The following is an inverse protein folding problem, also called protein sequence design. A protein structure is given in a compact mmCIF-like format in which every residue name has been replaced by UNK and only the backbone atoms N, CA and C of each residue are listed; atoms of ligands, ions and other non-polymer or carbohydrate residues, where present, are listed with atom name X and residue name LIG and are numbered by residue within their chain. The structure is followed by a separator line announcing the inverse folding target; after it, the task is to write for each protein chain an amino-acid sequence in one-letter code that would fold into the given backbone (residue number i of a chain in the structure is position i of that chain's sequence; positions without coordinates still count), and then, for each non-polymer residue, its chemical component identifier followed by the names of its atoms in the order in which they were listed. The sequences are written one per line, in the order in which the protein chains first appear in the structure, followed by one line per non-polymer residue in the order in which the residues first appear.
data_IF_412551789641
#
_entry.id   IF_412551789641
#
_cell.length_a   1.000
_cell.length_b   1.000
_cell.length_c   1.000
_cell.angle_alpha   90.00
_cell.angle_beta   90.00
_cell.angle_gamma   90.00
#
_symmetry.space_group_name_H-M   'P 1'
#
loop_
_entity.id
_entity.type
_entity.pdbx_description
1 polymer ?
#
# COMPACT_ATOMS: atom_id res chain seq x y z
N UNK A 1 20.96 -7.49 28.95
CA UNK A 1 19.47 -6.91 29.47
C UNK A 1 18.48 -6.53 27.69
N UNK A 2 17.60 -7.49 28.25
CA UNK A 2 16.96 -7.04 26.88
C UNK A 2 16.31 -5.27 27.59
N UNK A 3 16.64 -4.59 26.33
CA UNK A 3 15.66 -3.18 26.65
C UNK A 3 13.86 -3.46 26.35
N UNK A 4 13.01 -3.37 27.24
CA UNK A 4 12.13 -3.96 27.34
C UNK A 4 11.31 -2.93 25.44
N UNK A 5 10.92 -3.78 24.88
CA UNK A 5 9.85 -3.26 23.51
C UNK A 5 8.92 -2.03 23.80
N UNK A 6 8.80 -1.65 23.38
CA UNK A 6 7.81 -0.39 23.76
C UNK A 6 6.42 -0.70 23.87
N UNK A 7 5.70 -0.78 24.48
CA UNK A 7 4.59 -0.71 24.78
C UNK A 7 3.93 -0.11 23.33
N UNK A 8 2.66 0.19 23.27
CA UNK A 8 2.14 0.89 22.17
C UNK A 8 2.00 2.08 22.91
N UNK A 9 2.91 3.17 22.36
CA UNK A 9 2.88 4.41 23.03
C UNK A 9 1.61 5.30 23.08
N UNK A 10 0.96 5.27 24.54
CA UNK A 10 -0.25 6.42 24.84
C UNK A 10 -0.35 7.58 24.01
N UNK A 11 0.61 7.99 23.39
CA UNK A 11 1.51 9.37 22.70
C UNK A 11 0.81 8.84 20.92
N UNK A 12 -0.34 9.49 21.20
CA UNK A 12 -0.77 9.69 19.71
C UNK A 12 -0.20 10.74 18.59
N UNK A 13 0.72 11.18 19.63
CA UNK A 13 1.41 12.83 18.52
C UNK A 13 2.70 12.11 17.12
N UNK A 14 2.31 12.30 15.80
CA UNK A 14 3.36 12.22 15.10
C UNK A 14 4.74 12.50 15.38
N UNK A 15 5.45 12.18 15.20
CA UNK A 15 7.14 12.53 15.01
C UNK A 15 8.21 11.45 14.17
N UNK A 16 9.36 12.26 14.32
CA UNK A 16 10.46 11.60 12.99
C UNK A 16 10.51 9.95 13.75
N UNK A 17 10.91 9.35 14.79
CA UNK A 17 11.80 8.96 16.22
C UNK A 17 10.54 7.97 16.06
N UNK A 18 8.98 7.83 15.57
CA UNK A 18 7.95 6.78 15.26
C UNK A 18 8.00 5.61 15.24
N UNK A 19 8.00 4.32 15.83
CA UNK A 19 7.87 2.99 14.84
C UNK A 19 6.95 2.92 14.38
N UNK A 20 6.03 3.52 14.30
CA UNK A 20 4.54 3.34 13.49
C UNK A 20 4.80 3.87 12.07
N UNK A 21 4.31 3.32 10.99
CA UNK A 21 3.93 4.22 10.00
C UNK A 21 3.44 4.94 9.45
N UNK A 22 2.01 5.48 10.27
CA UNK A 22 1.01 6.33 10.18
C UNK A 22 1.65 7.41 10.96
N UNK A 23 1.84 7.02 12.09
CA UNK A 23 2.59 8.25 13.49
C UNK A 23 3.77 9.16 12.38
N UNK A 24 4.32 8.14 11.82
CA UNK A 24 5.18 8.77 11.13
C UNK A 24 5.02 9.31 10.00
N UNK A 25 3.53 8.99 9.14
CA UNK A 25 3.02 9.32 8.28
C UNK A 25 2.52 10.96 7.98
N UNK A 26 1.71 11.09 9.17
CA UNK A 26 1.39 12.55 9.69
C UNK A 26 2.65 13.69 9.93
N UNK A 27 3.70 12.89 10.52
CA UNK A 27 4.93 14.18 10.56
C UNK A 27 5.69 14.82 9.37
N UNK A 28 5.75 13.58 8.44
CA UNK A 28 6.41 14.33 7.21
C UNK A 28 5.66 14.96 6.30
N UNK A 29 3.96 14.71 6.41
CA UNK A 29 3.17 15.95 5.60
C UNK A 29 3.63 16.96 5.98
N UNK A 30 3.50 17.19 7.18
CA UNK A 30 3.76 18.92 7.98
C UNK A 30 5.24 18.92 7.73
N UNK A 31 6.25 18.02 7.57
CA UNK A 31 7.05 18.41 7.56
C UNK A 31 7.57 19.02 5.46
N UNK A 32 7.06 18.42 5.13
CA UNK A 32 7.07 18.95 3.49
C UNK A 32 6.00 19.76 3.34
N UNK A 33 4.73 20.02 4.05
CA UNK A 33 4.00 21.13 3.42
C UNK A 33 3.10 21.32 4.69
N UNK A 34 3.81 22.56 5.23
CA UNK A 34 3.61 22.82 7.05
C UNK A 34 1.59 22.97 6.63
N UNK A 35 1.52 22.38 7.73
CA UNK A 35 0.06 22.23 7.78
C UNK A 35 -1.10 21.46 6.91
N UNK A 36 -0.35 20.80 6.67
CA UNK A 36 -0.98 19.83 5.36
C UNK A 36 -1.76 18.79 6.74
N UNK A 37 -1.48 17.96 7.32
CA UNK A 37 -1.97 17.28 8.44
C UNK A 37 -3.57 18.12 9.26
N UNK A 38 -3.54 19.46 9.13
CA UNK A 38 -4.55 19.44 10.10
C UNK A 38 -5.34 19.88 8.44
N UNK A 39 -5.17 20.40 7.37
CA UNK A 39 -5.91 20.10 6.40
C UNK A 39 -6.82 18.89 6.11
N UNK A 40 -5.90 17.82 6.39
CA UNK A 40 -6.51 16.46 6.37
C UNK A 40 -7.72 16.38 7.51
N UNK A 41 -7.32 16.28 8.59
CA UNK A 41 -8.22 16.50 9.70
C UNK A 41 -9.18 17.38 9.50
N UNK A 42 -9.19 18.58 9.17
CA UNK A 42 -10.18 19.58 9.13
C UNK A 42 -11.57 19.06 7.87
N UNK A 43 -10.74 18.07 6.82
CA UNK A 43 -11.89 17.51 5.83
C UNK A 43 -12.24 15.99 5.83
N UNK A 44 -11.87 15.56 6.68
CA UNK A 44 -12.32 14.21 7.43
C UNK A 44 -13.51 14.78 8.98
N UNK A 45 -13.32 15.76 8.91
CA UNK A 45 -14.01 16.60 10.13
C UNK A 45 -13.61 15.57 11.66
N UNK A 46 -12.31 15.92 11.53
CA UNK A 46 -11.58 15.09 13.39
C UNK A 46 -10.77 16.64 13.61
N UNK A 47 -10.87 16.18 14.79
CA UNK A 47 -10.55 17.38 16.00
C UNK A 47 -8.56 17.27 15.61
N UNK A 48 -7.94 16.50 15.99
CA UNK A 48 -6.61 15.73 16.31
C UNK A 48 -6.76 14.35 15.75
N UNK A 49 -5.47 14.27 15.67
CA UNK A 49 -5.24 12.84 15.04
C UNK A 49 -5.55 11.33 15.98
N UNK A 50 -5.57 11.71 17.21
CA UNK A 50 -6.64 10.54 18.76
C UNK A 50 -7.58 10.57 17.67
N UNK A 51 -8.47 11.48 17.10
CA UNK A 51 -9.73 10.89 16.43
C UNK A 51 -9.57 10.16 15.09
N UNK A 52 -8.57 10.69 14.33
CA UNK A 52 -8.26 10.05 13.11
C UNK A 52 -8.01 8.37 13.80
N UNK A 53 -7.16 8.04 14.56
CA UNK A 53 -6.53 6.93 14.90
C UNK A 53 -7.77 6.03 15.55
N UNK A 54 -8.47 6.82 16.22
CA UNK A 54 -10.01 5.99 16.32
C UNK A 54 -10.65 5.54 15.66
N UNK A 55 -11.45 6.47 14.53
CA UNK A 55 -12.10 6.23 13.29
C UNK A 55 -11.35 4.53 12.82
N UNK A 56 -9.96 4.81 12.58
CA UNK A 56 -8.92 3.85 11.61
C UNK A 56 -9.53 2.50 12.22
N UNK A 57 -9.52 2.39 14.02
CA UNK A 57 -9.83 1.74 15.14
C UNK A 57 -11.49 1.22 14.83
N UNK A 58 -12.34 1.65 13.90
CA UNK A 58 -14.08 1.64 14.24
C UNK A 58 -14.63 2.14 15.38
N UNK A 59 -13.41 3.38 16.39
CA UNK A 59 -14.23 3.66 17.11
C UNK A 59 -14.50 5.03 16.73
N UNK A 60 -15.34 5.63 15.63
CA UNK A 60 -15.73 6.93 15.34
C UNK A 60 -16.81 6.85 13.83
N UNK A 61 -17.31 7.80 13.12
CA UNK A 61 -17.45 7.72 12.13
C UNK A 61 -16.81 8.84 11.59
N UNK A 62 -15.97 8.94 10.39
CA UNK A 62 -16.17 9.30 9.19
C UNK A 62 -17.16 10.02 8.63
N UNK A 63 -17.88 11.03 9.04
CA UNK A 63 -19.29 10.88 7.82
C UNK A 63 -18.57 11.85 6.89
N UNK A 64 -18.99 11.95 5.53
CA UNK A 64 -19.49 12.96 4.73
C UNK A 64 -21.33 12.59 4.35
N UNK A 65 -21.29 14.05 3.88
CA UNK A 65 -22.75 14.06 3.17
C UNK A 65 -23.52 13.31 2.15
N UNK A 66 -22.20 13.21 1.61
CA UNK A 66 -22.74 12.54 0.35
C UNK A 66 -21.21 12.05 -0.36
N UNK A 67 -21.24 11.12 -1.43
CA UNK A 67 -19.97 11.01 -1.98
C UNK A 67 -19.74 11.56 -3.22
N UNK A 68 -20.16 13.08 -3.67
CA UNK A 68 -19.51 14.39 -4.00
C UNK A 68 -18.86 15.13 -3.25
N UNK A 69 -18.97 15.60 -1.74
CA UNK A 69 -18.45 16.08 -0.54
C UNK A 69 -17.25 15.15 -0.58
N UNK A 70 -17.26 14.23 -0.06
CA UNK A 70 -15.84 12.95 -0.10
C UNK A 70 -14.85 13.26 -1.10
N UNK A 71 -15.42 13.21 -2.19
CA UNK A 71 -14.15 12.99 -3.68
C UNK A 71 -13.66 15.16 -3.66
N UNK A 72 -14.74 15.67 -3.08
CA UNK A 72 -14.46 17.24 -3.00
C UNK A 72 -12.91 17.37 -1.97
N UNK A 73 -13.55 16.65 -0.78
CA UNK A 73 -12.84 16.40 0.37
C UNK A 73 -11.11 15.80 -0.05
N UNK A 74 -11.55 14.88 -0.42
CA UNK A 74 -10.22 14.12 -1.04
C UNK A 74 -9.62 15.34 -1.90
N UNK A 75 -10.29 15.64 -2.85
CA UNK A 75 -9.45 16.57 -3.64
C UNK A 75 -8.80 17.71 -2.88
N UNK A 76 -9.24 18.17 -1.92
CA UNK A 76 -8.51 19.13 -1.15
C UNK A 76 -7.17 19.20 -0.48
N UNK A 77 -7.40 17.75 -0.08
CA UNK A 77 -6.04 17.40 0.46
C UNK A 77 -4.71 17.36 -0.26
N UNK A 78 -5.00 17.26 -1.42
CA UNK A 78 -3.83 17.77 -2.49
C UNK A 78 -3.77 18.69 -3.15
N UNK A 79 -4.47 19.84 -2.42
CA UNK A 79 -4.41 21.02 -3.47
C UNK A 79 -3.40 22.05 -2.78
N UNK A 80 -2.38 21.90 -2.79
CA UNK A 80 -1.25 23.07 -2.61
C UNK A 80 -0.32 23.32 -3.83
N UNK A 81 0.64 24.30 -3.77
CA UNK A 81 2.05 24.56 -4.60
C UNK A 81 2.50 23.29 -4.39
N UNK A 82 3.48 22.60 -5.78
CA UNK A 82 3.77 21.34 -5.32
C UNK A 82 5.11 22.00 -6.23
N UNK A 83 5.55 23.07 -5.72
CA UNK A 83 6.71 24.15 -5.85
C UNK A 83 7.22 24.81 -4.42
N UNK A 84 6.71 25.23 -4.10
CA UNK A 84 6.54 26.01 -2.76
C UNK A 84 6.14 25.29 -1.82
N UNK A 85 5.39 24.38 -1.70
CA UNK A 85 4.36 24.14 -0.59
C UNK A 85 3.42 24.76 0.26
N UNK A 86 3.60 25.71 -0.21
CA UNK A 86 2.10 26.48 0.18
C UNK A 86 0.86 26.16 -0.20
N UNK A 87 0.21 26.02 1.24
CA UNK A 87 -1.53 25.79 1.05
C UNK A 87 -2.13 26.99 0.87
N UNK A 88 -3.52 26.89 0.33
CA UNK A 88 -4.45 27.76 -0.24
C UNK A 88 -4.50 28.96 0.71
N UNK A 89 -4.80 28.52 2.21
CA UNK A 89 -4.32 29.71 3.37
C UNK A 89 -3.96 30.34 3.44
N UNK A 90 -2.56 29.89 2.88
CA UNK A 90 -0.92 30.28 2.65
C UNK A 90 -0.96 31.86 1.50
N UNK A 91 -1.56 31.72 0.71
CA UNK A 91 -1.63 32.64 -0.46
C UNK A 91 -2.09 33.78 -0.47
N UNK A 92 -1.98 34.58 -0.93
CA UNK A 92 -2.83 36.34 -1.19
C UNK A 92 -3.68 36.19 -1.92
N UNK A 93 -4.21 35.17 -2.95
CA UNK A 93 -5.51 34.79 -3.53
C UNK A 93 -5.40 33.53 -3.38
N UNK A 94 -6.20 32.85 -2.51
CA UNK A 94 -6.63 31.21 -2.20
C UNK A 94 -6.83 30.52 -3.78
N UNK A 95 -7.51 31.01 -4.57
CA UNK A 95 -8.24 31.10 -5.83
C UNK A 95 -6.91 30.99 -6.75
N UNK A 96 -5.58 31.80 -6.58
CA UNK A 96 -4.61 31.45 -7.46
C UNK A 96 -3.97 30.06 -7.94
N UNK A 97 -4.63 29.26 -6.89
CA UNK A 97 -4.11 27.81 -7.32
C UNK A 97 -4.64 27.26 -8.60
N UNK A 98 -3.49 26.98 -9.73
CA UNK A 98 -3.57 26.22 -10.99
C UNK A 98 -3.64 25.28 -10.99
N UNK A 99 -4.77 24.04 -11.49
CA UNK A 99 -4.07 23.06 -11.50
C UNK A 99 -3.34 22.44 -13.17
N UNK A 100 -2.69 21.67 -12.86
CA UNK A 100 -1.78 21.28 -14.07
C UNK A 100 -3.20 20.41 -15.42
N UNK A 101 -2.97 21.22 -16.09
CA UNK A 101 -4.53 20.44 -17.53
C UNK A 101 -3.66 19.47 -17.66
N UNK A 102 -3.08 19.31 -17.88
CA UNK A 102 -2.75 17.61 -18.68
C UNK A 102 -2.81 16.29 -17.44
N UNK A 103 -2.34 16.69 -16.35
CA UNK A 103 -2.24 15.71 -15.62
C UNK A 103 -3.32 15.72 -14.33
N UNK A 104 -3.73 16.99 -14.41
CA UNK A 104 -5.15 16.78 -13.21
C UNK A 104 -4.34 16.46 -11.99
N UNK A 105 -3.42 16.44 -11.55
CA UNK A 105 -3.08 16.04 -10.00
C UNK A 105 -2.29 16.69 -9.43
N UNK A 106 -1.76 18.05 -9.91
CA UNK A 106 -0.68 19.00 -9.01
C UNK A 106 -0.94 20.25 -9.31
N UNK A 107 -0.90 20.97 -8.31
CA UNK A 107 -1.01 22.73 -8.75
C UNK A 107 0.04 23.64 -8.44
N UNK A 108 -0.27 24.73 -8.82
CA UNK A 108 0.87 25.74 -8.61
C UNK A 108 -0.06 27.04 -8.26
N UNK A 109 0.83 28.28 -7.49
CA UNK A 109 0.31 29.06 -7.16
C UNK A 109 0.54 30.53 -7.94
N UNK A 110 1.32 30.32 -9.05
CA UNK A 110 1.89 31.03 -10.34
C UNK A 110 2.05 30.36 -11.34
N UNK A 111 2.60 30.89 -12.92
CA UNK A 111 3.18 30.54 -13.51
C UNK A 111 4.46 30.19 -13.34
N UNK A 112 5.34 31.27 -12.84
CA UNK A 112 6.55 31.24 -12.09
C UNK A 112 7.23 29.82 -11.19
N UNK A 113 6.17 29.46 -10.13
CA UNK A 113 6.30 28.21 -9.78
C UNK A 113 6.16 27.16 -10.94
N UNK A 114 4.99 27.29 -11.73
CA UNK A 114 4.85 26.46 -13.10
C UNK A 114 6.30 26.09 -13.54
N UNK A 115 6.89 27.23 -14.38
CA UNK A 115 8.10 27.03 -15.09
C UNK A 115 9.36 26.73 -13.88
N UNK A 116 9.39 26.44 -12.76
CA UNK A 116 10.26 26.40 -11.97
C UNK A 116 10.51 24.70 -11.71
N UNK A 117 9.36 24.41 -11.62
CA UNK A 117 9.22 22.79 -11.35
C UNK A 117 8.95 22.21 -12.84
N UNK A 118 8.71 22.74 -13.76
CA UNK A 118 8.77 22.13 -14.83
C UNK A 118 9.56 21.09 -15.64
N UNK A 119 11.00 21.39 -15.31
CA UNK A 119 11.91 20.45 -15.87
C UNK A 119 11.92 19.21 -15.24
N UNK A 120 11.24 18.88 -13.89
CA UNK A 120 11.20 18.04 -12.98
C UNK A 120 9.85 17.32 -13.45
N UNK A 121 8.38 18.47 -13.39
CA UNK A 121 7.25 17.96 -13.17
C UNK A 121 7.05 17.13 -14.91
N UNK A 122 7.47 17.58 -15.79
CA UNK A 122 7.73 17.06 -17.47
C UNK A 122 7.41 15.27 -17.46
N UNK A 123 8.45 14.87 -16.40
CA UNK A 123 9.03 13.84 -16.45
C UNK A 123 8.02 12.69 -16.26
N UNK A 124 7.13 13.33 -15.11
CA UNK A 124 6.40 12.33 -14.12
C UNK A 124 4.44 12.67 -14.83
N UNK A 125 4.41 13.82 -15.69
CA UNK A 125 3.20 14.60 -15.55
C UNK A 125 2.54 13.52 -16.41
N UNK A 126 2.80 12.71 -17.24
CA UNK A 126 2.22 11.49 -17.67
C UNK A 126 1.84 10.56 -16.75
N UNK A 127 2.63 10.11 -16.02
CA UNK A 127 2.65 8.90 -14.94
C UNK A 127 1.42 9.68 -14.08
N UNK A 128 1.58 11.33 -13.47
CA UNK A 128 0.62 11.75 -12.19
C UNK A 128 -0.72 11.77 -13.33
N UNK A 129 -0.93 11.77 -14.49
CA UNK A 129 -2.59 11.53 -15.22
C UNK A 129 -3.09 10.23 -14.52
N UNK A 130 -2.72 9.19 -14.96
CA UNK A 130 -3.00 7.93 -14.62
C UNK A 130 -3.23 7.53 -13.37
N UNK A 131 -2.78 8.07 -12.30
CA UNK A 131 -2.96 8.65 -11.41
C UNK A 131 -4.31 9.38 -10.68
N UNK A 132 -4.44 10.17 -11.29
CA UNK A 132 -5.47 10.95 -11.14
C UNK A 132 -6.63 10.35 -11.32
N UNK A 133 -6.85 9.30 -12.23
CA UNK A 133 -7.82 8.03 -12.70
C UNK A 133 -7.64 7.12 -11.41
N UNK A 134 -6.46 6.70 -11.40
CA UNK A 134 -6.20 5.33 -10.47
C UNK A 134 -6.77 5.76 -8.72
N UNK A 135 -6.80 6.58 -8.69
CA UNK A 135 -7.09 7.28 -7.28
C UNK A 135 -8.81 7.26 -7.17
N UNK A 136 -9.42 7.35 -8.15
CA UNK A 136 -11.04 7.80 -8.76
C UNK A 136 -11.77 6.15 -8.40
N UNK A 137 -10.83 5.41 -9.49
CA UNK A 137 -11.14 3.51 -10.05
C UNK A 137 -10.63 2.56 -8.45
N UNK A 138 -9.96 3.44 -7.48
CA UNK A 138 -9.67 2.54 -6.29
C UNK A 138 -11.15 2.31 -5.45
N UNK A 139 -12.04 3.56 -5.61
CA UNK A 139 -13.33 3.72 -5.36
C UNK A 139 -14.49 2.18 -5.69
N UNK A 140 -13.95 1.51 -7.01
CA UNK A 140 -14.41 0.55 -6.75
C UNK A 140 -14.30 -0.75 -5.96
N UNK A 141 -13.02 -0.60 -5.15
CA UNK A 141 -12.56 -1.91 -4.02
C UNK A 141 -13.56 -1.59 -2.91
N UNK A 142 -14.25 -0.22 -2.68
CA UNK A 142 -15.13 -0.16 -1.98
C UNK A 142 -16.68 -0.88 -1.90
N UNK A 143 -17.03 -0.78 -3.49
CA UNK A 143 -18.20 -1.10 -3.68
C UNK A 143 -18.07 -2.38 -4.12
N UNK A 144 -17.14 -3.06 -4.07
CA UNK A 144 -17.26 -4.06 -4.24
C UNK A 144 -16.98 -5.16 -5.40
N UNK A 145 -16.78 -4.13 -6.48
CA UNK A 145 -16.49 -4.30 -8.14
C UNK A 145 -14.93 -4.71 -8.45
N UNK A 146 -14.02 -4.20 -7.55
CA UNK A 146 -12.67 -5.25 -7.69
C UNK A 146 -12.24 -5.28 -6.32
N UNK A 147 -11.19 -6.07 -6.33
CA UNK A 147 -10.49 -6.83 -7.53
C UNK A 147 -11.16 -7.70 -8.08
N UNK A 148 -11.51 -8.13 -10.02
CA UNK A 148 -12.37 -8.63 -10.18
C UNK A 148 -12.16 -10.39 -10.03
N UNK A 149 -13.25 -11.52 -9.95
CA UNK A 149 -12.45 -12.71 -9.55
C UNK A 149 -11.83 -13.21 -10.94
N UNK A 150 -10.68 -14.05 -10.54
CA UNK A 150 -9.64 -14.91 -11.34
C UNK A 150 -10.72 -16.20 -11.52
N UNK A 151 -9.80 -17.17 -12.46
CA UNK A 151 -10.37 -18.50 -12.01
C UNK A 151 -8.96 -19.87 -12.10
N UNK A 152 -10.07 -20.89 -11.49
CA UNK A 152 -8.34 -21.78 -11.22
C UNK A 152 -7.46 -21.77 -12.68
N UNK A 153 -6.21 -21.81 -12.13
CA UNK A 153 -4.71 -21.45 -13.06
C UNK A 153 -5.27 -22.88 -14.00
N UNK A 154 -4.82 -22.41 -15.55
CA UNK A 154 -4.60 -23.11 -16.47
C UNK A 154 -3.51 -23.86 -16.61
N UNK A 155 -2.58 -23.24 -15.55
CA UNK A 155 -0.60 -23.94 -15.84
C UNK A 155 -0.58 -24.72 -14.03
N UNK A 156 0.28 -25.37 -13.92
CA UNK A 156 0.81 -25.27 -12.55
C UNK A 156 1.43 -24.52 -12.01
N UNK A 157 1.66 -24.12 -10.76
CA UNK A 157 2.09 -22.67 -9.75
C UNK A 157 3.70 -22.77 -10.21
N UNK A 158 4.73 -23.79 -10.68
CA UNK A 158 6.26 -23.66 -11.02
C UNK A 158 6.00 -23.52 -12.30
N UNK A 159 5.51 -23.39 -13.12
CA UNK A 159 5.43 -23.08 -14.55
C UNK A 159 5.31 -21.72 -14.48
N UNK A 160 5.07 -20.67 -13.79
CA UNK A 160 4.55 -19.23 -13.76
C UNK A 160 5.76 -18.96 -12.98
N UNK A 161 6.84 -18.13 -13.79
CA UNK A 161 7.65 -17.31 -13.82
C UNK A 161 7.72 -15.65 -13.41
N UNK A 162 6.73 -15.19 -13.69
CA UNK A 162 6.76 -14.21 -14.01
C UNK A 162 5.41 -13.49 -14.22
N UNK A 163 5.29 -11.49 -14.18
CA UNK A 163 3.24 -11.30 -14.20
C UNK A 163 3.24 -11.52 -15.65
N UNK A 164 3.98 -11.53 -16.76
CA UNK A 164 3.49 -12.15 -17.84
C UNK A 164 3.18 -13.44 -18.03
N UNK A 165 3.95 -14.61 -17.15
CA UNK A 165 3.22 -15.63 -17.55
C UNK A 165 2.04 -15.63 -16.89
N UNK A 166 1.40 -15.62 -15.81
CA UNK A 166 0.52 -15.24 -15.03
C UNK A 166 -0.70 -14.32 -16.11
N UNK A 167 -0.38 -13.79 -16.21
CA UNK A 167 -1.19 -12.60 -16.99
C UNK A 167 -2.31 -13.54 -18.51
N UNK A 168 -0.96 -14.15 -19.27
CA UNK A 168 -0.90 -15.15 -20.31
C UNK A 168 -2.41 -16.19 -20.17
N UNK A 169 -2.36 -16.52 -18.55
CA UNK A 169 -3.15 -18.02 -18.23
C UNK A 169 -4.49 -17.36 -18.47
N UNK A 170 -4.65 -16.33 -17.70
CA UNK A 170 -6.27 -15.53 -17.07
C UNK A 170 -6.72 -15.44 -18.69
N UNK A 171 -6.64 -15.76 -19.72
CA UNK A 171 -7.16 -15.82 -21.11
C UNK A 171 -7.53 -14.17 -21.64
N UNK A 172 -8.91 -14.02 -22.11
CA UNK A 172 -9.37 -12.79 -22.19
C UNK A 172 -9.83 -12.29 -21.25
N UNK A 173 -9.31 -11.21 -20.42
CA UNK A 173 -9.91 -10.41 -19.49
C UNK A 173 -11.28 -9.35 -19.91
N UNK A 174 -11.07 -9.12 -21.28
CA UNK A 174 -12.08 -7.53 -21.99
C UNK A 174 -13.36 -8.00 -21.52
N UNK A 175 -14.31 -9.01 -21.50
CA UNK A 175 -15.99 -8.42 -20.72
C UNK A 175 -15.99 -8.60 -19.48
N UNK A 176 -14.71 -8.99 -19.02
CA UNK A 176 -14.87 -8.37 -17.41
C UNK A 176 -14.23 -7.32 -17.20
N UNK A 177 -13.71 -6.62 -17.66
CA UNK A 177 -13.00 -5.55 -17.74
C UNK A 177 -14.40 -4.35 -18.35
N UNK A 178 -15.13 -4.88 -19.41
CA UNK A 178 -16.36 -4.21 -19.78
C UNK A 178 -17.31 -4.22 -19.22
N UNK A 179 -17.86 -5.37 -18.45
CA UNK A 179 -18.87 -5.22 -17.50
C UNK A 179 -18.55 -4.21 -16.21
N UNK A 180 -17.40 -4.33 -15.91
CA UNK A 180 -16.81 -3.19 -14.37
C UNK A 180 -17.06 -1.85 -15.38
N UNK A 181 -16.70 -1.57 -16.50
CA UNK A 181 -16.80 -0.21 -16.87
C UNK A 181 -18.45 0.32 -17.65
N UNK A 182 -18.93 -0.78 -17.66
CA UNK A 182 -20.40 -0.19 -18.02
C UNK A 182 -21.01 -0.25 -16.67
N UNK A 183 -20.64 -0.27 -15.43
CA UNK A 183 -21.48 -0.77 -14.08
C UNK A 183 -22.00 0.98 -13.84
N UNK A 184 -23.13 1.04 -12.92
CA UNK A 184 -23.25 2.33 -12.65
C UNK A 184 -22.32 2.51 -11.50
N UNK A 185 -21.27 2.05 -10.62
CA UNK A 185 -20.42 2.15 -9.90
C UNK A 185 -19.21 3.13 -10.59
N UNK A 186 -18.98 2.81 -11.93
CA UNK A 186 -18.22 3.36 -11.95
C UNK A 186 -18.74 4.84 -13.15
N UNK A 187 -19.62 5.12 -13.47
CA UNK A 187 -20.47 6.17 -13.85
C UNK A 187 -20.61 7.13 -12.87
N UNK A 188 -21.10 6.50 -11.61
CA UNK A 188 -21.18 7.40 -10.39
C UNK A 188 -19.77 7.81 -10.12
N UNK A 189 -19.37 7.09 -10.07
CA UNK A 189 -17.68 7.70 -9.72
C UNK A 189 -17.37 8.75 -10.46
N UNK A 190 -17.54 9.16 -11.72
CA UNK A 190 -16.68 10.07 -12.64
C UNK A 190 -17.94 11.28 -12.58
N UNK A 191 -19.28 11.29 -12.09
CA UNK A 191 -20.28 11.71 -11.71
C UNK A 191 -19.76 12.37 -10.82
N UNK A 192 -19.92 11.77 -9.09
CA UNK A 192 -19.65 12.13 -8.22
C UNK A 192 -18.46 13.17 -7.31
N UNK A 193 -17.33 12.70 -8.39
CA UNK A 193 -16.15 13.36 -8.68
C UNK A 193 -16.19 14.86 -9.78
N UNK A 194 -17.16 15.35 -10.00
CA UNK A 194 -17.63 15.93 -11.32
C UNK A 194 -16.21 16.74 -11.93
N UNK A 195 -15.52 15.05 -12.66
CA UNK A 195 -14.43 14.96 -13.44
C UNK A 195 -15.59 14.91 -14.99
N UNK A 196 -14.56 14.83 -16.06
CA UNK A 196 -15.13 14.52 -17.26
C UNK A 196 -14.14 12.62 -17.46
N UNK A 197 -15.10 11.72 -17.66
CA UNK A 197 -15.06 10.53 -17.65
C UNK A 197 -14.17 10.28 -18.91
N UNK A 198 -12.95 9.43 -18.46
CA UNK A 198 -12.14 9.40 -19.19
C UNK A 198 -11.88 7.93 -20.32
N UNK A 199 -11.59 8.15 -21.51
CA UNK A 199 -11.44 7.80 -22.33
C UNK A 199 -11.01 5.76 -22.50
N UNK A 200 -12.26 4.75 -22.59
CA UNK A 200 -12.35 3.46 -22.07
C UNK A 200 -11.20 2.53 -22.23
N UNK A 201 -9.78 3.32 -23.28
CA UNK A 201 -8.69 2.50 -23.10
C UNK A 201 -7.59 2.91 -21.67
N UNK A 202 -8.20 4.00 -21.49
CA UNK A 202 -7.62 4.91 -19.82
C UNK A 202 -7.83 4.39 -19.36
N UNK A 203 -9.19 3.62 -18.88
CA UNK A 203 -10.32 3.10 -17.54
C UNK A 203 -9.69 1.33 -17.22
N UNK A 204 -9.33 1.22 -18.92
CA UNK A 204 -9.30 -0.73 -19.14
C UNK A 204 -7.70 -0.70 -17.79
N UNK A 205 -7.06 0.13 -18.26
CA UNK A 205 -5.54 -0.12 -18.22
C UNK A 205 -5.46 0.72 -16.53
N UNK A 206 -5.99 1.46 -16.04
CA UNK A 206 -6.79 2.05 -14.64
C UNK A 206 -7.25 0.94 -13.58
N UNK A 207 -8.29 0.16 -13.98
CA UNK A 207 -8.90 -1.04 -13.70
C UNK A 207 -8.09 -2.14 -13.43
N UNK A 208 -6.73 -2.25 -14.48
CA UNK A 208 -6.12 -2.97 -14.44
C UNK A 208 -4.78 -3.38 -13.33
N UNK A 209 -4.25 -2.24 -13.63
CA UNK A 209 -3.22 -1.03 -12.47
C UNK A 209 -3.74 -1.14 -10.82
N UNK A 210 -4.84 -0.82 -10.74
CA UNK A 210 -5.89 -0.89 -8.90
C UNK A 210 -5.90 -2.59 -8.98
N UNK A 211 -5.95 -3.66 -9.93
CA UNK A 211 -6.02 -4.85 -9.25
C UNK A 211 -5.18 -5.98 -9.25
N UNK A 212 -4.39 -5.19 -9.98
CA UNK A 212 -2.48 -5.66 -9.97
C UNK A 212 -2.05 -6.05 -8.84
N UNK A 213 -2.30 -4.79 -7.91
CA UNK A 213 -1.82 -4.98 -6.70
C UNK A 213 -2.38 -6.10 -5.75
N UNK A 214 -3.63 -6.06 -5.38
CA UNK A 214 -4.24 -7.24 -5.29
C UNK A 214 -3.92 -9.07 -5.73
N UNK A 215 -3.55 -8.82 -6.87
CA UNK A 215 -3.00 -10.13 -7.43
C UNK A 215 -1.63 -10.31 -7.37
N UNK A 216 -0.49 -9.20 -7.20
CA UNK A 216 0.41 -9.16 -7.29
C UNK A 216 0.88 -9.78 -5.38
N UNK A 217 -0.21 -9.38 -4.34
CA UNK A 217 0.15 -9.68 -3.17
C UNK A 217 -0.15 -11.65 -2.78
N UNK A 218 -1.55 -12.16 -3.46
CA UNK A 218 -1.14 -13.66 -3.54
C UNK A 218 -0.14 -13.67 -4.36
N UNK A 219 0.23 -13.93 -5.48
CA UNK A 219 1.02 -13.94 -6.53
C UNK A 219 2.61 -14.10 -5.31
N UNK A 220 3.07 -13.02 -4.50
CA UNK A 220 4.47 -13.38 -3.95
C UNK A 220 4.36 -14.18 -2.35
N UNK A 221 3.01 -14.49 -2.26
CA UNK A 221 2.64 -15.54 -1.32
C UNK A 221 2.88 -16.90 -1.72
N UNK A 222 2.45 -17.22 -3.07
CA UNK A 222 2.21 -18.31 -3.49
C UNK A 222 3.86 -18.46 -4.10
N UNK A 223 4.78 -17.20 -4.14
CA UNK A 223 6.48 -17.85 -4.55
C UNK A 223 7.02 -17.74 -3.51
N UNK A 224 6.45 -17.28 -2.08
CA UNK A 224 7.32 -17.37 -1.32
C UNK A 224 7.37 -18.88 -0.52
N UNK A 225 5.80 -19.73 -0.85
CA UNK A 225 5.77 -21.04 -0.77
C UNK A 225 6.83 -21.80 -1.49
N UNK A 226 6.58 -21.74 -2.74
CA UNK A 226 7.79 -22.13 -3.86
C UNK A 226 9.04 -22.43 -2.94
N UNK A 227 9.45 -20.79 -3.09
CA UNK A 227 11.13 -20.96 -2.85
C UNK A 227 11.01 -21.54 -1.78
N UNK A 228 10.27 -21.69 -0.78
CA UNK A 228 10.82 -22.36 0.63
C UNK A 228 10.20 -24.06 0.25
N UNK A 229 10.10 -24.60 -0.52
CA UNK A 229 10.06 -25.68 -0.89
C UNK A 229 8.71 -26.56 0.35
N UNK A 230 7.43 -25.68 0.53
CA UNK A 230 6.62 -25.63 1.12
C UNK A 230 5.57 -26.80 0.02
N UNK A 231 4.66 -27.86 0.25
CA UNK A 231 4.11 -28.50 -0.67
C UNK A 231 2.62 -28.58 0.04
N UNK A 232 1.69 -27.59 -0.29
CA UNK A 232 0.78 -27.08 -0.04
C UNK A 232 -0.33 -28.32 -0.47
N UNK A 233 0.10 -29.60 -0.69
CA UNK A 233 -0.99 -30.68 -1.23
C UNK A 233 -0.29 -31.59 0.24
N UNK A 234 0.49 -31.86 0.06
CA UNK A 234 1.29 -32.62 1.56
C UNK A 234 0.38 -33.20 2.97
N UNK A 235 0.12 -31.03 3.40
CA UNK A 235 -0.37 -30.66 4.60
C UNK A 235 -0.65 -29.50 4.71
N UNK A 236 -1.70 -29.18 5.63
CA UNK A 236 -1.98 -27.41 5.30
C UNK A 236 -0.87 -26.28 6.02
N UNK A 237 -0.69 -25.68 5.32
CA UNK A 237 -0.06 -24.15 5.74
C UNK A 237 -0.15 -23.12 5.97
N UNK A 238 0.56 -22.65 6.64
CA UNK A 238 0.35 -21.25 7.58
C UNK A 238 1.31 -20.00 7.38
N UNK A 239 0.89 -18.96 6.72
CA UNK A 239 1.96 -17.79 6.40
C UNK A 239 1.46 -16.77 7.28
N UNK A 240 2.29 -16.49 8.27
CA UNK A 240 1.96 -14.95 8.64
C UNK A 240 3.02 -14.12 8.20
N UNK A 241 1.93 -13.08 7.33
CA UNK A 241 2.04 -11.74 6.65
C UNK A 241 2.57 -10.68 7.87
N UNK A 242 3.62 -10.32 7.87
CA UNK A 242 4.17 -9.23 8.85
C UNK A 242 4.23 -7.85 8.74
N UNK A 243 3.44 -7.07 9.18
CA UNK A 243 4.11 -5.68 9.13
C UNK A 243 2.73 -5.09 8.46
N UNK A 244 1.56 -6.17 8.70
CA UNK A 244 0.05 -5.88 7.99
C UNK A 244 -0.37 -4.09 8.32
N UNK A 245 -0.85 -3.46 7.29
CA UNK A 245 -1.08 -2.30 7.83
C UNK A 245 -2.78 -2.14 7.22
N UNK A 246 -2.95 -0.92 6.96
CA UNK A 246 -4.09 -0.15 6.33
C UNK A 246 -4.00 -0.66 4.87
N UNK A 247 -3.33 -1.10 4.47
CA UNK A 247 -3.02 -1.06 2.62
C UNK A 247 -3.32 -2.63 2.44
N UNK A 248 -3.33 -3.60 3.50
CA UNK A 248 -3.65 -4.84 3.69
C UNK A 248 -4.83 -5.28 3.91
N UNK A 249 -5.49 -4.45 4.88
CA UNK A 249 -6.56 -5.12 6.00
C UNK A 249 -7.81 -3.92 6.07
N UNK A 250 -7.57 -2.76 5.33
CA UNK A 250 -8.57 -1.91 5.35
C UNK A 250 -9.77 -2.11 4.11
N UNK A 251 -11.04 -2.36 4.66
CA UNK A 251 -12.05 -2.88 3.48
C UNK A 251 -11.52 -4.51 3.41
N UNK A 252 -10.74 -5.40 4.31
CA UNK A 252 -10.66 -6.27 3.49
C UNK A 252 -10.98 -7.48 3.46
N UNK A 253 -11.71 -8.33 2.81
CA UNK A 253 -12.66 -9.68 2.43
C UNK A 253 -12.10 -10.51 3.01
N UNK A 254 -12.92 -11.69 3.54
CA UNK A 254 -12.31 -12.92 3.64
C UNK A 254 -11.82 -13.94 2.33
N UNK A 255 -12.13 -13.33 1.13
CA UNK A 255 -11.72 -14.05 0.17
C UNK A 255 -10.47 -13.48 -0.98
N UNK A 256 -9.85 -12.34 -0.02
CA UNK A 256 -8.73 -11.64 -1.14
C UNK A 256 -7.71 -12.64 -1.14
N UNK A 257 -7.46 -13.44 -1.05
CA UNK A 257 -6.29 -14.54 -0.70
C UNK A 257 -7.42 -15.67 -1.71
N UNK A 258 -8.34 -15.60 -2.05
CA UNK A 258 -8.95 -16.88 -3.02
C UNK A 258 -7.79 -17.42 -3.92
N UNK A 259 -6.94 -16.28 -4.74
CA UNK A 259 -6.07 -16.49 -5.37
C UNK A 259 -4.67 -17.62 -5.59
N UNK A 260 -4.60 -18.07 -4.17
CA UNK A 260 -3.57 -19.33 -3.43
C UNK A 260 -4.33 -20.37 -3.50
N UNK A 261 -5.80 -20.48 -3.63
CA UNK A 261 -6.38 -21.50 -3.64
C UNK A 261 -6.28 -21.67 -5.55
N UNK A 262 -6.64 -20.56 -6.35
CA UNK A 262 -6.94 -20.86 -7.55
C UNK A 262 -5.46 -21.66 -8.15
N UNK A 263 -3.90 -20.79 -7.10
CA UNK A 263 -2.61 -21.60 -7.83
C UNK A 263 -2.20 -22.61 -6.73
N UNK A 264 -2.68 -23.16 -6.09
CA UNK A 264 -2.56 -24.48 -5.90
C UNK A 264 -4.30 -25.19 -5.17
N UNK A 265 -4.76 -25.93 -6.55
CA UNK A 265 -6.13 -26.66 -6.72
C UNK A 265 -5.97 -27.93 -5.71
N UNK A 266 -6.61 -27.63 -4.47
CA UNK A 266 -6.80 -29.08 -3.80
C UNK A 266 -5.81 -29.12 -2.89
N UNK A 267 -5.85 -27.76 -2.15
CA UNK A 267 -4.32 -28.21 -1.08
C UNK A 267 -4.99 -28.03 -0.02
N UNK A 268 -4.65 -29.15 0.80
CA UNK A 268 -5.23 -29.26 2.55
C UNK A 268 -5.29 -28.45 3.13
N UNK A 269 -5.61 -27.02 2.73
CA UNK A 269 -5.47 -25.84 4.10
C UNK A 269 -4.62 -25.04 3.75
N UNK A 270 -4.96 -23.37 3.92
CA UNK A 270 -4.32 -22.46 3.85
C UNK A 270 -4.49 -21.31 4.73
N UNK A 271 -3.77 -20.91 5.14
CA UNK A 271 -4.10 -19.78 6.63
C UNK A 271 -3.05 -18.60 5.82
N UNK A 272 -3.68 -17.73 6.08
CA UNK A 272 -2.87 -16.55 6.38
C UNK A 272 -3.00 -15.16 7.31
N UNK A 273 -2.27 -15.57 8.21
CA UNK A 273 -2.38 -14.23 9.21
C UNK A 273 -1.89 -13.20 9.23
N UNK A 274 -2.55 -12.32 8.96
CA UNK A 274 -2.22 -10.95 8.94
C UNK A 274 -1.64 -9.94 10.50
N UNK A 275 -0.56 -9.99 10.63
CA UNK A 275 -0.11 -9.50 11.87
C UNK A 275 0.61 -7.85 11.73
N UNK A 276 0.52 -6.91 12.49
CA UNK A 276 1.10 -5.45 12.38
C UNK A 276 0.12 -4.62 13.30
N UNK A 277 0.72 -3.40 13.98
CA UNK A 277 0.33 -2.43 14.65
C UNK A 277 -0.49 -1.38 13.94
N UNK A 278 -0.96 -1.82 12.82
CA UNK A 278 -1.76 -0.98 11.93
C UNK A 278 -2.77 -1.85 11.37
N UNK A 279 -3.10 -3.13 11.42
CA UNK A 279 -4.11 -3.57 11.26
C UNK A 279 -5.82 -2.90 11.98
N UNK A 280 -6.67 -2.52 11.01
CA UNK A 280 -7.75 -2.29 11.01
C UNK A 280 -9.00 -3.07 11.50
N UNK A 281 -10.11 -2.40 12.20
CA UNK A 281 -11.21 -3.59 12.11
C UNK A 281 -11.89 -3.97 10.66
N UNK A 282 -12.24 -5.37 10.40
CA UNK A 282 -12.89 -5.60 9.72
C UNK A 282 -13.51 -7.01 9.55
N UNK A 283 -13.85 -7.30 8.73
CA UNK A 283 -14.18 -8.81 8.53
C UNK A 283 -13.54 -9.95 9.17
N UNK A 284 -11.74 -9.89 8.27
CA UNK A 284 -10.69 -10.35 8.95
C UNK A 284 -10.01 -10.12 10.15
N UNK A 285 -10.76 -9.72 10.90
CA UNK A 285 -10.49 -9.58 12.20
C UNK A 285 -11.49 -10.59 13.39
N UNK A 286 -10.35 -12.01 12.85
CA UNK A 286 -10.97 -12.81 13.60
C UNK A 286 -9.55 -13.69 14.09
N UNK A 287 -10.06 -14.93 15.15
CA UNK A 287 -8.79 -15.12 16.03
C UNK A 287 -7.99 -16.49 15.20
N UNK A 288 -6.88 -16.27 15.03
CA UNK A 288 -5.82 -17.17 14.39
C UNK A 288 -6.39 -18.35 14.18
N UNK A 289 -6.07 -19.74 13.57
CA UNK A 289 -6.23 -20.90 13.79
C UNK A 289 -5.50 -21.54 14.87
N UNK A 290 -5.59 -22.26 15.53
CA UNK A 290 -4.90 -23.18 16.54
C UNK A 290 -4.32 -24.87 16.11
N UNK A 291 -5.06 -24.77 14.84
CA UNK A 291 -5.34 -26.12 13.76
C UNK A 291 -5.24 -25.25 12.75
N UNK A 292 -4.93 -26.24 11.83
CA UNK A 292 -5.14 -26.41 10.17
C UNK A 292 -6.32 -25.52 9.68
N UNK A 293 -6.30 -24.87 8.63
CA UNK A 293 -7.22 -24.05 7.66
C UNK A 293 -8.05 -25.32 7.25
N UNK A 294 -9.41 -24.69 6.50
CA UNK A 294 -10.56 -25.74 5.95
C UNK A 294 -9.76 -25.76 4.44
N UNK A 295 -9.94 -27.66 3.90
CA UNK A 295 -8.92 -28.17 2.58
C UNK A 295 -9.65 -27.07 1.55
N UNK A 296 -8.80 -27.38 0.62
CA UNK A 296 -9.46 -26.83 -0.65
C UNK A 296 -9.78 -24.99 -0.61
N UNK A 297 -9.50 -24.12 0.82
CA UNK A 297 -9.82 -22.88 1.16
C UNK A 297 -9.26 -22.53 1.82
N UNK A 298 -8.65 -20.99 1.49
CA UNK A 298 -7.68 -20.12 2.10
C UNK A 298 -8.37 -19.28 3.44
N UNK A 299 -8.13 -19.34 4.53
CA UNK A 299 -8.25 -19.11 5.57
C UNK A 299 -7.68 -17.47 6.52
N UNK A 300 -8.10 -16.37 5.96
CA UNK A 300 -7.54 -15.02 6.64
C UNK A 300 -7.70 -14.98 7.92
N UNK A 301 -6.89 -14.58 8.85
CA UNK A 301 -7.22 -14.16 10.04
C UNK A 301 -5.99 -12.50 10.76
N UNK A 302 -6.65 -11.69 11.27
CA UNK A 302 -5.33 -10.78 11.38
C UNK A 302 -5.49 -10.63 13.32
N UNK A 303 -4.35 -9.86 13.41
CA UNK A 303 -4.10 -9.67 14.55
C UNK A 303 -3.27 -8.30 14.66
N UNK A 304 -3.77 -7.69 15.51
CA UNK A 304 -3.42 -6.03 15.93
C UNK A 304 -2.42 -5.84 16.70
N UNK A 305 -1.05 -5.50 16.56
CA UNK A 305 0.42 -5.46 17.44
C UNK A 305 1.71 -5.84 16.57
N UNK A 306 2.37 -5.93 17.87
CA UNK A 306 3.87 -5.97 17.04
C UNK A 306 4.21 -7.74 16.63
N UNK A 307 5.02 -7.69 15.91
CA UNK A 307 5.08 -9.34 15.66
C UNK A 307 5.50 -10.39 16.66
N UNK A 308 6.49 -9.94 17.02
CA UNK A 308 7.23 -10.36 18.71
C UNK A 308 6.32 -10.53 19.47
N UNK A 309 5.41 -9.32 20.12
CA UNK A 309 4.36 -9.30 20.94
C UNK A 309 3.08 -10.72 20.86
N UNK A 310 3.20 -10.68 19.34
CA UNK A 310 2.02 -11.46 18.66
C UNK A 310 2.29 -13.24 18.72
N UNK A 311 3.81 -13.03 18.56
CA UNK A 311 4.39 -14.57 18.90
C UNK A 311 4.14 -14.65 20.33
N UNK A 312 4.88 -13.92 21.24
CA UNK A 312 4.76 -14.14 22.58
C UNK A 312 3.43 -14.65 23.17
N UNK A 313 2.08 -13.43 22.81
CA UNK A 313 0.83 -13.66 23.77
C UNK A 313 0.45 -15.15 23.02
N UNK A 314 0.60 -15.01 21.66
CA UNK A 314 -0.71 -16.09 21.52
C UNK A 314 -0.07 -16.91 20.58
N UNK A 315 1.33 -17.01 19.92
CA UNK A 315 1.66 -18.64 18.76
C UNK A 315 2.54 -19.51 20.29
N UNK A 316 3.53 -18.60 21.04
CA UNK A 316 3.93 -19.84 22.21
C UNK A 316 3.14 -19.80 23.17
N UNK A 317 1.73 -19.09 23.42
CA UNK A 317 0.36 -19.69 24.20
C UNK A 317 0.23 -20.95 23.50
N UNK A 318 0.08 -21.50 21.89
CA UNK A 318 -0.40 -22.59 20.86
C UNK A 318 -2.09 -21.59 20.52
N UNK A 319 -2.06 -20.71 21.10
CA UNK A 319 -3.27 -19.72 20.70
C UNK A 319 -3.14 -19.83 19.03
N UNK A 320 -2.41 -19.65 18.29
CA UNK A 320 -1.85 -19.45 16.71
C UNK A 320 -1.20 -20.79 16.49
N UNK A 321 -1.04 -21.06 14.95
CA UNK A 321 0.04 -22.11 14.66
C UNK A 321 1.07 -21.38 14.35
N UNK A 322 2.35 -21.95 14.79
CA UNK A 322 3.61 -21.63 13.93
C UNK A 322 3.64 -21.34 12.68
N UNK A 323 4.08 -20.30 11.94
CA UNK A 323 3.88 -19.99 10.82
C UNK A 323 5.03 -21.26 9.98
N UNK A 324 5.07 -21.71 8.57
CA UNK A 324 5.70 -22.33 7.38
C UNK A 324 6.67 -21.23 6.76
N UNK A 325 6.07 -20.11 6.89
CA UNK A 325 6.45 -19.21 6.25
C UNK A 325 6.13 -17.87 6.54
N UNK A 326 6.89 -16.89 7.00
CA UNK A 326 6.40 -15.03 7.20
C UNK A 326 7.05 -14.76 5.99
N UNK A 327 6.22 -13.35 5.50
CA UNK A 327 6.08 -12.16 4.51
C UNK A 327 5.90 -11.07 4.79
N UNK A 328 6.76 -10.40 4.47
CA UNK A 328 6.62 -8.62 5.04
C UNK A 328 6.06 -8.02 3.89
N UNK A 329 5.54 -7.05 3.22
CA UNK A 329 5.40 -6.00 2.47
C UNK A 329 6.03 -5.14 2.42
N UNK A 330 7.36 -4.33 1.29
CA UNK A 330 7.61 -2.98 1.52
C UNK A 330 8.20 -2.69 3.25
N UNK A 331 8.49 -3.30 4.21
CA UNK A 331 8.11 -3.29 5.29
C UNK A 331 9.06 -1.81 5.67
N UNK A 332 9.62 -1.08 5.27
CA UNK A 332 9.88 0.20 5.49
C UNK A 332 11.31 0.55 6.31
N UNK A 333 12.36 -0.57 6.10
CA UNK A 333 13.44 -0.48 7.34
C UNK A 333 14.22 0.42 6.95
N UNK A 334 14.18 1.51 5.48
CA UNK A 334 14.90 2.33 5.59
C UNK A 334 14.16 3.63 5.66
N UNK A 335 13.13 3.66 6.17
CA UNK A 335 12.39 4.89 6.11
C UNK A 335 12.35 5.73 7.37
N UNK A 336 12.91 5.46 8.39
CA UNK A 336 13.30 5.87 9.46
C UNK A 336 14.22 5.25 10.50
N UNK A 337 14.92 5.95 11.57
CA UNK A 337 15.52 5.04 12.38
C UNK A 337 14.53 4.29 13.51
N UNK A 338 13.08 5.13 13.75
CA UNK A 338 12.41 4.22 14.47
C UNK A 338 12.01 3.22 14.10
N UNK A 339 11.23 3.22 12.75
CA UNK A 339 10.95 2.04 12.18
C UNK A 339 11.48 1.12 11.84
N UNK A 340 13.18 1.46 11.78
CA UNK A 340 14.24 0.51 11.98
C UNK A 340 14.48 -0.69 13.17
N UNK A 341 14.71 0.08 14.33
CA UNK A 341 14.74 -0.25 15.14
C UNK A 341 13.67 -1.37 15.69
N UNK A 342 12.11 -0.45 15.53
CA UNK A 342 10.91 -1.61 15.72
C UNK A 342 10.89 -2.90 15.32
N UNK A 343 11.69 -3.00 14.13
CA UNK A 343 11.83 -4.16 13.33
C UNK A 343 12.93 -5.27 14.21
N UNK A 344 13.72 -4.92 14.80
CA UNK A 344 14.87 -5.50 15.08
C UNK A 344 14.37 -6.56 16.16
N UNK A 345 13.45 -6.69 16.96
CA UNK A 345 13.12 -7.17 17.51
C UNK A 345 12.71 -8.58 16.84
N UNK A 346 11.74 -8.70 15.94
CA UNK A 346 10.82 -9.56 15.36
C UNK A 346 11.99 -10.02 14.15
N UNK A 347 13.01 -9.25 13.59
CA UNK A 347 13.99 -9.72 13.04
C UNK A 347 14.88 -10.89 13.63
N UNK A 348 15.02 -10.07 15.06
CA UNK A 348 15.85 -11.43 15.67
C UNK A 348 15.17 -12.81 16.13
N UNK A 349 14.09 -13.06 16.20
CA UNK A 349 12.68 -14.20 15.93
C UNK A 349 13.23 -14.66 15.38
N UNK A 350 12.75 -13.95 13.97
CA UNK A 350 12.71 -14.82 12.86
C UNK A 350 14.12 -16.04 12.63
N UNK A 351 15.21 -15.13 12.81
CA UNK A 351 16.13 -15.61 13.00
C UNK A 351 16.41 -16.75 13.73
N UNK A 352 16.44 -16.69 15.13
CA UNK A 352 16.32 -17.38 16.64
C UNK A 352 15.49 -18.87 15.91
N UNK A 353 14.33 -18.34 15.97
CA UNK A 353 13.45 -19.52 15.45
C UNK A 353 13.63 -20.22 13.96
N UNK A 354 14.49 -19.52 13.04
CA UNK A 354 14.75 -20.22 11.79
C UNK A 354 13.92 -20.73 10.99
N UNK A 355 12.89 -19.25 11.02
CA UNK A 355 11.48 -19.14 10.32
C UNK A 355 11.94 -18.69 8.81
N UNK A 356 11.72 -19.34 7.93
CA UNK A 356 11.66 -19.13 6.01
C UNK A 356 11.02 -17.61 5.82
N UNK A 357 12.02 -16.78 5.71
CA UNK A 357 11.07 -15.84 5.22
C UNK A 357 11.34 -14.77 3.84
N UNK A 358 10.22 -13.94 3.46
CA UNK A 358 10.23 -13.37 2.93
C UNK A 358 9.96 -11.53 2.63
N UNK A 359 10.87 -10.66 2.09
CA UNK A 359 10.40 -9.33 2.23
C UNK A 359 10.51 -8.82 0.97
N UNK A 360 9.53 -7.81 0.20
CA UNK A 360 9.46 -7.10 -0.90
C UNK A 360 10.14 -5.51 -0.55
N UNK A 361 10.80 -5.22 -0.89
CA UNK A 361 11.40 -3.60 -1.21
C UNK A 361 10.82 -3.03 -2.30
N UNK A 362 10.59 -2.18 -2.19
CA UNK A 362 10.94 -0.86 -3.59
C UNK A 362 12.47 -0.22 -3.97
N UNK A 363 12.33 -0.65 -5.46
CA UNK A 363 13.48 0.01 -5.89
C UNK A 363 14.02 1.31 -5.55
N UNK A 364 14.88 1.86 -4.72
CA UNK A 364 15.37 2.98 -4.60
C UNK A 364 16.34 3.75 -5.68
N UNK A 365 16.76 2.93 -6.76
CA UNK A 365 17.47 3.77 -7.96
C UNK A 365 17.14 4.92 -8.85
N UNK A 366 15.87 4.92 -8.53
CA UNK A 366 15.33 6.19 -9.03
C UNK A 366 14.86 7.42 -8.43
N UNK A 367 15.49 7.35 -7.09
CA UNK A 367 15.19 8.70 -6.31
C UNK A 367 16.00 10.16 -6.29
N UNK A 368 17.48 9.84 -7.18
CA UNK A 368 18.69 10.51 -6.31
C UNK A 368 17.99 11.95 -7.42
N UNK A 369 16.63 12.56 -8.19
CA UNK A 369 16.80 13.88 -8.51
C UNK A 369 15.38 13.81 -7.40
N UNK A 370 15.58 15.58 -6.80
CA UNK A 370 14.40 15.90 -6.01
C UNK A 370 13.31 15.65 -7.25
N UNK A 371 12.26 14.70 -6.62
CA UNK A 371 11.38 14.69 -7.41
C UNK A 371 9.84 15.35 -7.08
N UNK A 372 8.98 15.95 -8.25
CA UNK A 372 7.88 16.89 -7.73
C UNK A 372 6.66 15.75 -7.03
N UNK A 373 6.23 15.93 -6.05
CA UNK A 373 5.21 14.91 -5.41
C UNK A 373 4.41 14.54 -6.27
N UNK A 374 4.15 13.51 -7.04
CA UNK A 374 3.58 12.58 -8.04
C UNK A 374 3.43 11.46 -7.67
N UNK A 375 2.11 11.41 -6.78
CA UNK A 375 1.41 10.49 -6.69
C UNK A 375 1.11 9.44 -7.68
N UNK A 376 0.83 8.30 -7.49
CA UNK A 376 0.62 6.62 -8.51
C UNK A 376 -0.76 6.72 -8.73
N UNK A 377 -1.93 6.22 -7.29
CA UNK A 377 -3.04 6.10 -7.70
C UNK A 377 -3.69 6.86 -6.06
N UNK A 378 -4.64 6.97 -5.46
CA UNK A 378 -5.41 7.43 -4.01
C UNK A 378 -4.32 6.33 -2.77
N UNK A 379 -4.13 5.33 -3.49
CA UNK A 379 -2.95 4.16 -2.44
C UNK A 379 -1.84 4.79 -2.37
N UNK A 380 -1.30 5.42 -3.52
CA UNK A 380 0.00 5.52 -3.85
C UNK A 380 0.38 7.32 -3.63
N UNK A 381 -0.82 7.79 -3.47
CA UNK A 381 -1.19 8.82 -2.63
C UNK A 381 -0.91 8.53 -0.85
N UNK A 382 -1.63 7.69 -0.41
CA UNK A 382 -1.37 6.83 0.88
C UNK A 382 0.07 6.41 1.38
N UNK A 383 0.43 5.59 0.37
CA UNK A 383 1.86 4.90 0.16
C UNK A 383 2.84 5.43 0.41
N UNK A 384 2.71 6.89 -0.68
CA UNK A 384 3.80 7.93 -0.81
C UNK A 384 3.54 9.01 0.40
N UNK A 385 1.85 9.29 0.80
CA UNK A 385 2.16 9.80 1.93
C UNK A 385 2.94 9.63 3.15
N UNK A 386 3.07 7.78 3.39
CA UNK A 386 4.36 7.41 3.86
C UNK A 386 5.08 6.88 3.49
N UNK A 387 5.86 7.08 1.84
CA UNK A 387 6.85 7.82 1.37
C UNK A 387 7.74 8.49 1.21
N UNK A 388 6.88 10.04 1.44
CA UNK A 388 7.32 11.28 1.39
C UNK A 388 8.01 11.33 2.56
N UNK A 389 8.36 10.58 3.90
CA UNK A 389 8.98 10.31 4.48
C UNK A 389 10.86 10.06 4.18
N UNK A 390 10.85 9.87 2.78
CA UNK A 390 12.37 9.74 2.11
C UNK A 390 13.12 10.56 1.77
N UNK A 391 13.48 11.67 3.08
CA UNK A 391 14.85 12.52 2.96
C UNK A 391 15.63 12.36 4.22
N UNK A 392 16.51 11.54 3.84
CA UNK A 392 17.41 11.24 4.35
C UNK A 392 18.72 12.02 4.44
N UNK A 393 18.87 12.83 5.56
CA UNK A 393 20.17 13.64 5.86
C UNK A 393 21.37 12.72 5.99
N UNK A 394 22.01 12.71 5.34
CA UNK A 394 23.74 12.62 5.39
C UNK A 394 24.37 12.83 4.18
N UNK A 395 25.08 14.26 3.81
CA UNK A 395 26.17 14.84 3.80
C UNK A 395 26.79 14.64 4.74
N UNK A 396 27.99 13.61 4.85
CA UNK A 396 29.45 14.21 4.95
C UNK A 396 30.25 13.14 5.22
N UNK A 397 31.01 12.92 4.34
CA UNK A 397 32.74 11.95 3.85
C UNK A 397 32.69 11.43 3.44
N UNK A 398 33.07 11.23 2.11
CA UNK A 398 34.23 10.43 0.84
C UNK A 398 35.28 10.00 1.54
N UNK A 399 35.69 8.85 1.44
CA UNK A 399 35.71 8.23 0.41
C UNK A 399 36.66 6.85 0.48
N UNK A 400 36.38 5.62 -0.36
CA UNK A 400 37.84 4.76 -1.00
C UNK A 400 37.25 3.65 -0.42
N UNK A 401 37.10 2.35 -1.80
CA UNK A 401 37.43 0.97 -1.93
C UNK A 401 36.31 -0.07 -1.60
N UNK A 402 35.89 -0.09 -2.51
CA UNK A 402 35.32 -1.54 -3.38
C UNK A 402 34.97 -1.41 -4.80
N UNK A 403 36.08 -2.05 -5.46
CA UNK A 403 36.05 -2.20 -7.08
C UNK A 403 35.36 -3.53 -7.49
N UNK A 404 34.10 -3.44 -8.11
CA UNK A 404 33.45 -4.51 -8.43
C UNK A 404 32.29 -4.04 -9.53
N UNK A 405 32.39 -4.47 -10.51
CA UNK A 405 31.18 -3.75 -12.20
C UNK A 405 30.32 -4.63 -11.68
N UNK A 406 29.06 -4.06 -11.07
CA UNK A 406 27.68 -4.83 -11.51
C UNK A 406 27.08 -4.01 -12.42
N UNK A 407 26.60 -4.78 -13.77
CA UNK A 407 26.37 -3.99 -14.49
C UNK A 407 24.94 -3.75 -14.92
N UNK A 408 24.54 -2.25 -15.84
CA UNK A 408 23.76 -1.62 -15.68
C UNK A 408 22.53 -2.43 -16.53
N UNK A 409 21.00 -2.23 -15.98
CA UNK A 409 20.35 -2.91 -16.32
C UNK A 409 19.21 -1.58 -17.13
N UNK A 410 19.15 -1.35 -18.32
CA UNK A 410 19.07 -0.43 -19.63
C UNK A 410 16.82 -0.49 -19.54
N UNK A 411 16.37 0.18 -19.09
CA UNK A 411 14.95 0.70 -19.60
C UNK A 411 13.84 -0.18 -19.07
N UNK A 412 12.81 0.53 -18.93
CA UNK A 412 11.34 0.76 -19.60
C UNK A 412 10.40 1.39 -19.06
N UNK A 413 9.55 2.78 -19.82
CA UNK A 413 8.23 3.25 -19.58
C UNK A 413 7.28 2.09 -19.65
N UNK A 414 6.84 1.92 -18.44
CA UNK A 414 5.03 1.07 -18.07
C UNK A 414 5.23 0.93 -16.88
N UNK A 415 4.12 1.25 -16.05
CA UNK A 415 4.83 1.14 -14.27
C UNK A 415 4.13 -0.41 -13.87
N UNK A 416 4.82 -1.02 -14.28
CA UNK A 416 4.93 -2.37 -13.76
C UNK A 416 5.93 -2.85 -12.74
N UNK A 417 5.41 -3.12 -11.36
CA UNK A 417 6.35 -3.67 -10.69
C UNK A 417 6.67 -5.22 -10.91
N UNK A 418 8.06 -5.27 -11.58
CA UNK A 418 8.83 -6.43 -12.26
C UNK A 418 9.01 -7.24 -10.45
N UNK A 419 8.57 -8.38 -10.44
CA UNK A 419 9.00 -9.39 -9.58
C UNK A 419 10.72 -9.50 -10.10
N UNK A 420 11.67 -9.89 -9.63
CA UNK A 420 13.02 -9.87 -10.09
C UNK A 420 13.31 -10.63 -9.21
#
# INVERSE_FOLDING_TARGET
MASSVPALPDSFTPSSDSVYSDQFGFYSLDSNVPGLSKVILDKLNMKDYKEYRAALEGKGRVGFRSHKEMFQNLEETFKFCTCCSKLPSDLPDPKALKRCIKCLNVYYCSKDCQKKDWSLHKKFCKMLHKVSIDRLVEWLIHTGDLPFPTEAWSRPAKDIRCWDDWVSMQGDLTPRLDTILSGQNMTDLWTNACRPRPEEAELRKSVWRVCSEFFSRSLTLGLGIQMSRLDPYSRPLTVHLVGAGHNETLGARTTDMDELSHMFPGHQGLEVVMVGPEVVQGPIMRPPLRAFGPRGKVYISAYKGLYHQFWEEVVEKGEAAKPDLVVGFHPGFHASQGLGEGWLPTLLLLRDYNIPSLFTMYNVSDSKVNKPFTFRSAKEMFEKMEESFKICVQCERLPSRVTGSLKRCTRYDDGMIQMR
#
